data_IF_257331127015
#
_entry.id   IF_257331127015
#
_cell.length_a   1.000
_cell.length_b   1.000
_cell.length_c   1.000
_cell.angle_alpha   90.00
_cell.angle_beta   90.00
_cell.angle_gamma   90.00
#
_symmetry.space_group_name_H-M   'P 1'
#
loop_
_entity.id
_entity.type
_entity.pdbx_description
1 polymer ?
#
# COMPACT_ATOMS: atom_id res chain seq x y z
N UNK A 1 18.42 9.74 -8.97
CA UNK A 1 18.34 8.57 -8.61
C UNK A 1 17.56 9.24 -6.75
N UNK A 2 16.45 8.36 -6.88
CA UNK A 2 14.90 8.85 -6.02
C UNK A 2 15.27 7.93 -4.55
N UNK A 3 15.61 8.75 -3.16
CA UNK A 3 15.62 8.34 -2.26
C UNK A 3 14.57 8.72 -1.09
N UNK A 4 14.12 7.83 -0.72
CA UNK A 4 12.94 8.40 0.27
C UNK A 4 12.78 7.29 1.26
N UNK A 5 12.98 9.08 2.35
CA UNK A 5 12.36 8.50 3.97
C UNK A 5 10.95 7.79 4.17
N UNK A 6 10.97 6.91 4.76
CA UNK A 6 9.51 6.17 4.95
C UNK A 6 8.42 7.10 6.06
N UNK A 7 9.28 7.73 7.09
CA UNK A 7 8.42 8.55 7.91
C UNK A 7 8.49 10.39 7.30
N UNK A 8 8.81 10.26 6.17
CA UNK A 8 8.57 11.72 5.60
C UNK A 8 7.45 11.58 4.59
N UNK A 9 7.03 10.48 4.50
CA UNK A 9 6.32 10.33 2.97
C UNK A 9 4.74 10.11 4.03
N UNK A 10 3.42 11.44 3.23
CA UNK A 10 2.34 11.45 3.56
C UNK A 10 1.52 10.25 3.04
N UNK A 11 0.51 9.85 4.17
CA UNK A 11 -0.15 8.76 4.15
C UNK A 11 -1.44 8.72 3.43
N UNK A 12 -2.18 8.08 2.54
CA UNK A 12 -3.54 8.08 2.51
C UNK A 12 -4.52 7.08 2.93
N UNK A 13 -5.82 7.48 3.77
CA UNK A 13 -6.39 6.24 3.60
C UNK A 13 -7.30 6.01 2.30
N UNK A 14 -7.09 4.57 2.23
CA UNK A 14 -7.98 4.10 1.02
C UNK A 14 -9.09 4.02 0.88
N UNK A 15 -9.51 3.01 2.35
CA UNK A 15 -10.31 2.77 2.78
C UNK A 15 -10.48 2.78 4.44
N UNK A 16 -11.50 2.68 5.05
CA UNK A 16 -11.38 2.60 6.86
C UNK A 16 -10.48 2.05 7.41
N UNK A 17 -9.31 2.21 7.94
CA UNK A 17 -8.52 1.05 8.64
C UNK A 17 -7.33 0.65 7.94
N UNK A 18 -7.25 0.92 6.42
CA UNK A 18 -6.37 0.71 5.41
C UNK A 18 -5.55 2.06 4.91
N UNK A 19 -4.46 2.25 5.01
CA UNK A 19 -3.49 3.31 4.60
C UNK A 19 -2.36 2.48 4.30
N UNK A 20 -1.96 3.99 3.07
CA UNK A 20 -0.92 3.53 2.15
C UNK A 20 0.10 4.78 2.15
N UNK A 21 1.32 4.75 2.13
CA UNK A 21 2.50 5.22 1.25
C UNK A 21 2.72 4.63 0.34
N UNK A 22 2.37 5.66 -1.06
CA UNK A 22 2.93 5.22 -1.87
C UNK A 22 4.19 6.29 -3.22
N UNK A 23 4.88 5.19 -3.76
CA UNK A 23 6.07 5.75 -4.64
C UNK A 23 5.97 5.82 -5.63
N UNK A 24 6.00 6.16 -6.99
CA UNK A 24 5.82 6.52 -8.24
C UNK A 24 7.51 6.10 -9.26
N UNK A 25 7.82 5.15 -9.60
CA UNK A 25 8.32 5.34 -11.19
C UNK A 25 7.90 5.28 -12.14
N UNK A 26 8.52 5.43 -13.10
CA UNK A 26 7.65 5.05 -14.53
C UNK A 26 6.94 4.46 -15.21
N UNK A 27 6.71 3.37 -14.35
CA UNK A 27 6.33 2.09 -15.18
C UNK A 27 5.68 1.45 -13.81
N UNK A 28 5.78 2.10 -12.55
CA UNK A 28 5.36 1.20 -11.23
C UNK A 28 5.70 1.71 -10.52
N UNK A 29 4.20 1.27 -9.58
CA UNK A 29 3.71 1.89 -8.58
C UNK A 29 4.26 1.12 -7.28
N UNK A 30 5.38 1.35 -6.11
CA UNK A 30 5.38 0.84 -4.90
C UNK A 30 4.68 1.59 -4.01
N UNK A 31 3.64 0.50 -3.37
CA UNK A 31 3.31 1.14 -1.94
C UNK A 31 3.51 0.23 -0.63
N UNK A 32 3.72 1.29 0.36
CA UNK A 32 3.46 0.13 1.72
C UNK A 32 1.89 0.44 2.27
N UNK A 33 1.39 -0.71 2.48
CA UNK A 33 0.08 -0.59 2.78
C UNK A 33 0.30 -0.59 4.41
N UNK A 34 -0.56 0.19 4.88
CA UNK A 34 -0.22 -0.62 6.62
C UNK A 34 -2.04 -1.06 6.99
N UNK A 35 -2.54 -2.56 7.32
CA UNK A 35 -4.02 -3.01 7.80
C UNK A 35 -4.41 -2.67 9.12
N UNK A 36 -4.77 -2.40 9.97
CA UNK A 36 -5.65 -2.16 11.06
C UNK A 36 -5.94 -3.60 11.33
N UNK A 37 -5.62 -4.29 12.06
CA UNK A 37 -6.65 -5.57 12.63
C UNK A 37 -8.42 -5.46 12.43
N UNK A 38 -8.47 -6.76 11.43
CA UNK A 38 -9.72 -7.06 10.92
C UNK A 38 -10.45 -5.95 10.15
N UNK A 39 -9.38 -4.84 9.62
CA UNK A 39 -9.83 -3.66 8.27
C UNK A 39 -10.45 -4.95 6.83
N UNK A 40 -11.74 -4.41 6.88
CA UNK A 40 -12.26 -5.13 5.84
C UNK A 40 -11.48 -4.51 4.06
N UNK A 41 -11.34 -5.36 3.07
CA UNK A 41 -11.42 -4.58 1.71
C UNK A 41 -11.89 -5.14 1.16
N UNK A 42 -13.18 -4.43 0.49
CA UNK A 42 -14.26 -5.15 -0.41
C UNK A 42 -13.60 -5.50 -1.88
N UNK A 43 -14.08 -6.57 -2.43
CA UNK A 43 -13.34 -7.09 -3.58
C UNK A 43 -13.47 -5.98 -4.63
N UNK A 44 -12.27 -5.94 -5.45
CA UNK A 44 -12.29 -5.11 -6.46
C UNK A 44 -11.00 -5.67 -7.44
N UNK A 45 -11.23 -5.18 -8.72
CA UNK A 45 -10.26 -5.59 -9.91
C UNK A 45 -9.57 -4.05 -10.41
N UNK A 46 -8.46 -4.72 -10.94
CA UNK A 46 -7.74 -3.03 -11.78
C UNK A 46 -7.33 -3.83 -13.18
N UNK A 47 -6.90 -2.90 -13.79
CA UNK A 47 -6.34 -3.42 -15.53
C UNK A 47 -4.99 -4.05 -15.27
N UNK A 48 -4.12 -3.05 -14.28
CA UNK A 48 -2.92 -3.11 -13.62
C UNK A 48 -2.16 -4.68 -13.00
N UNK A 49 -1.45 -5.19 -13.28
CA UNK A 49 -0.59 -6.11 -12.87
C UNK A 49 0.14 -5.35 -11.22
N UNK A 50 -0.43 -6.49 -10.27
CA UNK A 50 -0.59 -6.29 -8.76
C UNK A 50 0.21 -7.62 -8.11
N UNK A 51 1.34 -7.20 -7.31
CA UNK A 51 2.19 -8.04 -6.45
C UNK A 51 2.68 -7.36 -5.31
N UNK A 52 2.09 -8.20 -4.12
CA UNK A 52 2.66 -7.41 -2.73
C UNK A 52 3.63 -8.82 -1.82
N UNK A 53 4.23 -8.46 -1.09
CA UNK A 53 4.59 -9.22 0.13
C UNK A 53 4.11 -9.09 1.32
N UNK A 54 3.97 -9.47 2.09
CA UNK A 54 3.87 -9.71 3.77
C UNK A 54 5.34 -9.14 4.19
N UNK A 55 5.34 -7.78 4.86
CA UNK A 55 5.90 -7.24 5.63
C UNK A 55 6.36 -7.54 7.70
N UNK A 56 4.94 -7.36 7.50
CA UNK A 56 4.76 -7.52 9.33
C UNK A 56 3.19 -8.13 9.46
N UNK A 57 2.96 -8.39 10.50
CA UNK A 57 1.79 -9.59 10.59
C UNK A 57 1.22 -10.91 9.52
N UNK A 58 -0.09 -10.69 9.58
CA UNK A 58 -1.02 -12.12 8.64
C UNK A 58 -2.16 -11.20 8.02
N UNK A 59 -2.15 -11.35 6.05
CA UNK A 59 -3.38 -11.32 5.60
C UNK A 59 -3.99 -12.48 5.55
N UNK A 60 -5.23 -12.60 5.20
CA UNK A 60 -6.11 -13.32 4.90
C UNK A 60 -7.12 -13.36 3.64
#
# INVERSE_FOLDING_TARGET
>A
MYFYKLSERETKELVPGIVARTFWGEKMLTSIVDLEPNADLPSHSHPHEQHGTVLEGEIK
#
